data_IF_701268824787
#
_entry.id   IF_701268824787
#
_cell.length_a   1.000
_cell.length_b   1.000
_cell.length_c   1.000
_cell.angle_alpha   90.00
_cell.angle_beta   90.00
_cell.angle_gamma   90.00
#
_symmetry.space_group_name_H-M   'P 1'
#
loop_
_entity.id
_entity.type
_entity.pdbx_description
1 polymer ?
#
# COMPACT_ATOMS: atom_id res chain seq x y z
N UNK A 1 -23.08 -45.10 38.55
CA UNK A 1 -22.96 -44.46 37.57
C UNK A 1 -23.55 -44.74 36.93
N UNK A 2 -23.76 -43.81 35.48
CA UNK A 2 -22.90 -42.64 35.16
C UNK A 2 -23.44 -41.42 35.47
N UNK A 3 -22.63 -40.58 35.70
CA UNK A 3 -21.79 -39.53 34.80
C UNK A 3 -22.87 -38.53 33.29
N UNK A 4 -23.35 -38.01 33.89
CA UNK A 4 -24.30 -36.86 33.03
C UNK A 4 -23.28 -35.94 32.08
N UNK A 5 -22.93 -36.41 31.16
CA UNK A 5 -22.07 -35.71 30.23
C UNK A 5 -22.40 -34.60 30.09
N UNK A 6 -22.48 -33.19 30.42
CA UNK A 6 -22.52 -32.10 29.41
C UNK A 6 -22.32 -32.04 28.59
N UNK A 7 -22.80 -31.95 27.51
CA UNK A 7 -21.86 -31.92 26.11
C UNK A 7 -22.11 -30.11 25.77
N UNK A 8 -20.52 -29.93 26.03
CA UNK A 8 -20.33 -28.55 25.90
C UNK A 8 -20.52 -28.35 24.26
N UNK A 9 -21.25 -27.18 24.23
CA UNK A 9 -21.94 -26.78 22.88
C UNK A 9 -20.73 -26.62 21.70
N UNK A 10 -20.05 -27.68 21.04
CA UNK A 10 -19.14 -27.04 20.08
C UNK A 10 -19.43 -25.43 19.88
N UNK A 11 -18.42 -24.63 19.71
CA UNK A 11 -18.77 -23.45 19.05
C UNK A 11 -19.06 -23.78 17.53
N UNK A 12 -19.98 -24.27 16.64
CA UNK A 12 -19.49 -23.82 15.10
C UNK A 12 -19.14 -22.18 15.21
N UNK A 13 -17.61 -22.23 14.93
CA UNK A 13 -16.73 -20.98 14.35
C UNK A 13 -17.46 -21.09 12.85
N UNK A 14 -18.54 -20.19 12.61
CA UNK A 14 -18.58 -19.70 11.86
C UNK A 14 -17.41 -19.42 11.05
N UNK A 15 -17.52 -20.43 9.90
CA UNK A 15 -16.43 -20.30 9.02
C UNK A 15 -16.92 -18.91 7.40
N UNK A 16 -16.92 -18.19 8.06
CA UNK A 16 -17.18 -16.56 7.63
C UNK A 16 -16.37 -16.47 6.57
N UNK A 17 -15.84 -16.70 5.54
CA UNK A 17 -14.75 -16.39 4.98
C UNK A 17 -14.12 -14.66 4.92
N UNK A 18 -13.61 -15.27 5.94
CA UNK A 18 -12.56 -13.69 6.17
C UNK A 18 -11.91 -12.99 4.88
N UNK A 19 -12.91 -11.69 4.36
CA UNK A 19 -11.91 -11.23 3.15
C UNK A 19 -10.79 -10.77 3.68
N UNK A 20 -9.46 -11.45 3.63
CA UNK A 20 -8.57 -10.58 4.08
C UNK A 20 -8.02 -9.77 2.80
N UNK A 21 -8.00 -8.83 4.09
CA UNK A 21 -7.62 -7.41 3.08
C UNK A 21 -6.87 -7.51 3.10
N UNK A 22 -6.14 -7.04 1.62
CA UNK A 22 -4.52 -6.90 1.79
C UNK A 22 -3.99 -6.14 2.63
N UNK A 23 -2.72 -6.54 3.10
CA UNK A 23 -1.56 -6.38 4.18
C UNK A 23 -1.07 -5.34 3.32
N UNK A 24 -0.71 -3.98 4.05
CA UNK A 24 0.12 -2.67 4.31
C UNK A 24 1.22 -2.91 3.19
N UNK A 25 2.12 -4.34 3.33
CA UNK A 25 2.92 -4.66 2.67
C UNK A 25 2.55 -4.95 1.55
N UNK A 26 1.53 -5.89 1.09
CA UNK A 26 1.16 -6.22 -0.39
C UNK A 26 0.76 -5.06 -1.02
N UNK A 27 -0.04 -3.81 -0.37
CA UNK A 27 -0.19 -2.52 -0.77
C UNK A 27 1.16 -1.80 -1.13
N UNK A 28 2.16 -1.72 -0.35
CA UNK A 28 3.66 -1.40 -0.87
C UNK A 28 4.61 -1.57 -1.74
N UNK A 29 4.15 -3.31 -1.82
CA UNK A 29 4.85 -3.99 -2.68
C UNK A 29 3.84 -3.70 -4.29
N UNK A 30 2.85 -3.76 -3.86
CA UNK A 30 2.14 -3.46 -5.77
C UNK A 30 2.63 -2.23 -6.25
N UNK A 31 2.60 -0.76 -5.18
CA UNK A 31 2.86 0.44 -5.78
C UNK A 31 4.55 0.17 -6.32
N UNK A 32 5.43 -0.80 -5.49
CA UNK A 32 6.83 -0.70 -5.93
C UNK A 32 7.13 -1.39 -7.16
N UNK A 33 6.18 -2.66 -7.63
CA UNK A 33 6.00 -2.87 -8.82
C UNK A 33 5.86 -1.89 -9.77
N UNK A 34 5.20 -0.97 -9.97
CA UNK A 34 4.73 -0.39 -10.88
C UNK A 34 5.80 0.82 -10.75
N UNK A 35 5.97 1.23 -9.69
CA UNK A 35 7.08 2.78 -9.90
C UNK A 35 8.57 1.83 -10.77
N UNK A 36 9.01 0.59 -10.59
CA UNK A 36 9.76 0.12 -11.54
C UNK A 36 9.46 -0.05 -12.91
N UNK A 37 8.01 -0.14 -12.95
CA UNK A 37 7.58 -0.09 -14.72
C UNK A 37 7.73 1.25 -14.84
N UNK A 38 7.48 2.43 -14.79
CA UNK A 38 7.38 4.06 -14.82
C UNK A 38 8.69 4.69 -14.93
N UNK A 39 9.41 4.34 -13.63
CA UNK A 39 10.68 5.11 -13.50
C UNK A 39 11.64 4.79 -13.30
N UNK A 40 11.89 3.32 -12.94
CA UNK A 40 12.73 2.60 -12.37
C UNK A 40 13.24 3.10 -10.90
N UNK A 41 14.38 2.63 -10.56
CA UNK A 41 14.93 2.21 -8.92
C UNK A 41 14.88 3.67 -8.31
N UNK A 42 14.73 4.97 -8.69
CA UNK A 42 14.63 6.10 -7.94
C UNK A 42 13.93 6.87 -6.68
N UNK A 43 12.72 6.16 -7.45
CA UNK A 43 11.60 6.29 -6.49
C UNK A 43 10.93 5.22 -5.24
N UNK A 44 10.65 5.20 -4.29
CA UNK A 44 10.26 4.30 -3.56
C UNK A 44 9.13 4.25 -2.54
N UNK A 45 8.11 2.95 -2.44
CA UNK A 45 6.75 3.03 -1.90
C UNK A 45 7.74 3.43 -0.23
N UNK A 46 6.25 4.19 0.33
CA UNK A 46 6.66 4.73 1.54
C UNK A 46 5.64 3.71 2.60
N UNK A 47 5.59 3.75 4.11
CA UNK A 47 4.45 3.38 4.50
C UNK A 47 3.08 3.30 4.34
N UNK A 48 2.78 2.36 4.37
CA UNK A 48 0.98 2.55 3.62
C UNK A 48 0.43 2.72 4.33
N UNK A 49 -0.68 3.47 4.47
CA UNK A 49 -1.72 3.71 5.45
C UNK A 49 -3.76 3.06 5.20
N UNK A 50 -3.68 2.63 6.09
CA UNK A 50 -5.31 2.46 5.59
C UNK A 50 -6.26 3.13 5.78
N UNK A 51 -7.13 3.58 4.99
CA UNK A 51 -8.24 4.98 5.19
C UNK A 51 -9.40 4.26 4.93
N UNK A 52 -10.15 3.73 6.06
CA UNK A 52 -11.31 3.33 6.38
C UNK A 52 -12.43 3.79 5.65
N UNK A 53 -12.94 5.19 5.40
CA UNK A 53 -13.63 6.28 5.11
C UNK A 53 -13.69 5.66 3.85
N UNK A 54 -13.16 5.45 2.96
CA UNK A 54 -12.90 5.27 1.48
C UNK A 54 -12.83 3.74 0.79
N UNK A 55 -12.12 2.95 2.06
CA UNK A 55 -11.69 1.67 2.06
C UNK A 55 -10.54 1.23 1.06
N UNK A 56 -9.36 2.44 1.29
CA UNK A 56 -8.43 2.27 0.54
C UNK A 56 -6.74 2.48 1.09
N UNK A 57 -5.79 2.16 0.57
CA UNK A 57 -4.79 1.87 1.48
C UNK A 57 -3.74 3.33 0.33
N UNK A 58 -3.68 4.04 1.21
CA UNK A 58 -3.01 5.23 1.27
C UNK A 58 -1.30 5.09 0.96
N UNK A 59 -0.37 5.15 -0.28
CA UNK A 59 0.70 4.93 -0.11
C UNK A 59 1.71 5.83 -0.64
N UNK A 60 1.98 6.63 0.38
CA UNK A 60 2.99 7.95 -0.44
C UNK A 60 4.06 6.91 -1.32
N UNK A 61 4.88 7.92 -1.57
CA UNK A 61 5.77 7.48 -3.10
C UNK A 61 7.06 8.42 -2.96
N UNK A 62 8.32 8.10 -2.17
CA UNK A 62 9.39 9.01 -2.28
C UNK A 62 10.20 9.46 -3.32
N UNK A 63 11.02 10.01 -3.48
CA UNK A 63 12.47 10.37 -4.23
C UNK A 63 13.19 10.08 -3.64
N UNK A 64 14.63 9.08 -3.79
CA UNK A 64 16.03 9.00 -3.37
C UNK A 64 16.44 9.18 -4.97
N UNK A 65 17.69 9.55 -4.03
CA UNK A 65 19.28 9.85 -5.19
C UNK A 65 20.68 9.00 -4.23
N UNK A 66 21.00 8.51 -4.91
CA UNK A 66 22.59 8.11 -4.23
C UNK A 66 23.42 9.04 -2.92
N UNK A 67 23.30 10.67 -3.46
CA UNK A 67 23.85 11.11 -2.25
C UNK A 67 22.80 11.56 -0.98
N UNK A 68 21.56 11.53 -1.58
CA UNK A 68 20.25 11.77 -0.52
C UNK A 68 19.16 10.93 -0.35
N UNK A 69 19.76 10.21 0.62
CA UNK A 69 18.17 9.18 1.01
C UNK A 69 16.69 9.50 0.70
N UNK A 70 16.58 10.97 1.05
CA UNK A 70 14.65 11.28 0.86
C UNK A 70 14.84 12.60 -0.05
N UNK A 71 14.88 13.29 -0.82
CA UNK A 71 14.27 14.42 -1.43
C UNK A 71 13.24 14.72 -1.11
N UNK A 72 11.93 14.27 -1.23
CA UNK A 72 10.56 14.77 -1.10
C UNK A 72 9.45 13.59 -1.66
N UNK A 73 8.24 14.25 -1.02
CA UNK A 73 7.05 13.34 -1.61
C UNK A 73 6.94 13.41 -3.12
N UNK A 74 7.02 12.45 -3.99
CA UNK A 74 7.16 12.33 -5.12
C UNK A 74 5.32 12.13 -6.01
N UNK A 75 5.00 11.50 -5.00
CA UNK A 75 3.16 11.13 -5.29
C UNK A 75 2.50 10.55 -4.31
N UNK A 76 1.21 10.60 -4.33
CA UNK A 76 -0.01 10.19 -3.06
C UNK A 76 -0.23 8.44 -4.36
N UNK A 77 -0.06 7.73 -3.53
CA UNK A 77 -0.95 6.58 -4.39
C UNK A 77 -2.09 5.90 -3.60
N UNK A 78 -2.95 5.91 -4.19
CA UNK A 78 -4.37 4.99 -3.62
C UNK A 78 -4.53 3.86 -4.40
N UNK A 79 -4.54 2.63 -3.93
CA UNK A 79 -5.12 1.26 -3.94
C UNK A 79 -6.69 0.95 -3.16
N UNK A 80 -7.20 0.15 -4.17
CA UNK A 80 -8.78 0.05 -3.06
C UNK A 80 -8.13 -1.32 -2.33
N UNK A 81 -8.66 -1.73 -1.10
CA UNK A 81 -7.96 -2.08 0.27
C UNK A 81 -8.51 -3.43 -0.21
N UNK A 82 -9.32 -4.11 -0.50
CA UNK A 82 -9.68 -5.33 -0.77
C UNK A 82 -8.88 -6.16 -2.39
N UNK A 83 -8.71 -5.37 -3.30
CA UNK A 83 -8.57 -6.09 -4.82
C UNK A 83 -6.93 -5.44 -5.45
N UNK A 84 -6.56 -4.19 -4.08
CA UNK A 84 -5.11 -3.88 -4.80
C UNK A 84 -5.09 -3.18 -6.13
N UNK A 85 -6.23 -2.61 -6.75
CA UNK A 85 -6.52 -1.96 -8.15
C UNK A 85 -5.99 -0.58 -7.64
N UNK A 86 -5.52 -0.37 -8.63
CA UNK A 86 -4.62 1.41 -8.61
C UNK A 86 -6.45 2.42 -8.53
N UNK A 87 -6.59 3.09 -7.44
CA UNK A 87 -7.82 4.12 -7.53
C UNK A 87 -7.28 5.46 -7.84
N UNK A 88 -5.95 6.03 -7.61
CA UNK A 88 -5.59 7.15 -7.83
C UNK A 88 -3.90 6.93 -8.04
N UNK A 89 -3.74 7.15 -8.71
CA UNK A 89 -1.67 7.37 -9.40
C UNK A 89 -1.61 8.38 -10.46
N UNK A 90 -0.46 9.29 -10.57
CA UNK A 90 0.01 10.16 -11.43
C UNK A 90 0.09 9.19 -12.66
N UNK A 91 0.28 9.72 -13.51
CA UNK A 91 1.18 9.17 -14.86
C UNK A 91 2.70 9.40 -15.03
N UNK A 92 3.17 8.71 -16.21
CA UNK A 92 4.47 8.56 -16.10
C UNK A 92 4.94 9.79 -16.15
N UNK A 93 4.76 10.75 -16.86
CA UNK A 93 5.04 12.19 -17.09
C UNK A 93 4.38 13.28 -15.87
N UNK A 94 4.09 12.89 -15.24
CA UNK A 94 3.67 13.69 -13.55
C UNK A 94 4.53 13.38 -12.89
N UNK A 95 5.15 12.32 -12.52
CA UNK A 95 6.00 11.36 -12.33
C UNK A 95 7.19 11.88 -12.56
N UNK A 96 7.77 12.58 -13.92
CA UNK A 96 8.92 13.09 -14.50
C UNK A 96 9.29 14.50 -13.84
N UNK A 97 8.24 14.81 -14.29
CA UNK A 97 7.91 16.81 -14.14
C UNK A 97 7.99 17.24 -12.52
N UNK A 98 7.70 16.00 -11.30
CA UNK A 98 7.35 16.28 -10.34
C UNK A 98 8.84 16.15 -9.94
N UNK A 99 9.50 14.99 -10.13
CA UNK A 99 10.64 14.85 -9.83
C UNK A 99 11.93 15.42 -10.44
N UNK A 100 11.68 15.99 -11.46
CA UNK A 100 12.67 17.39 -11.84
C UNK A 100 12.37 18.66 -11.41
N UNK A 101 11.22 19.06 -10.48
CA UNK A 101 10.72 20.03 -9.69
C UNK A 101 11.46 19.65 -8.41
N UNK A 102 11.33 18.80 -7.70
CA UNK A 102 12.12 18.06 -6.52
C UNK A 102 13.83 18.46 -6.58
N UNK A 103 14.18 17.71 -7.82
CA UNK A 103 15.60 17.86 -8.14
C UNK A 103 16.24 19.39 -8.03
N UNK A 104 15.53 20.60 -8.54
CA UNK A 104 15.48 21.88 -8.43
C UNK A 104 15.40 22.75 -7.44
N UNK A 105 14.60 22.37 -6.19
CA UNK A 105 14.72 22.51 -4.88
C UNK A 105 15.66 22.22 -4.05
N UNK A 106 16.43 21.37 -4.14
CA UNK A 106 17.51 20.56 -3.63
C UNK A 106 19.04 20.82 -3.79
N UNK A 107 19.09 22.13 -5.11
CA UNK A 107 20.23 22.61 -5.61
C UNK A 107 20.44 23.96 -4.74
#
# INVERSE_FOLDING_TARGET
>A
MPEVMMVEPKQAEQNTPFLKLPDASAAREEVGRWLLQEIGTGAYPGEATFLAESFTWHVPVWLSYAEKSQIGVLADVYLHAATGAFLGRPTREDLIRRAESLLKQVK
#
